data_IF_407897081203
#
_entry.id   IF_407897081203
#
_cell.length_a   1.000
_cell.length_b   1.000
_cell.length_c   1.000
_cell.angle_alpha   90.00
_cell.angle_beta   90.00
_cell.angle_gamma   90.00
#
_symmetry.space_group_name_H-M   'P 1'
#
loop_
_entity.id
_entity.type
_entity.pdbx_description
1 polymer ?
#
# COMPACT_ATOMS: atom_id res chain seq x y z
N UNK A 1 53.87 44.91 -51.04
CA UNK A 1 53.79 44.79 -49.39
C UNK A 1 53.04 45.61 -48.52
N UNK A 2 52.06 45.51 -47.73
CA UNK A 2 51.37 44.18 -47.45
C UNK A 2 49.78 45.19 -47.31
N UNK A 3 48.59 45.24 -47.65
CA UNK A 3 47.31 45.44 -47.15
C UNK A 3 46.87 44.44 -45.74
N UNK A 4 46.38 45.26 -44.99
CA UNK A 4 46.07 44.69 -43.43
C UNK A 4 44.39 44.71 -43.76
N UNK A 5 43.53 43.75 -43.74
CA UNK A 5 42.46 43.82 -44.06
C UNK A 5 41.60 43.24 -42.53
N UNK A 6 41.20 44.03 -41.57
CA UNK A 6 40.62 44.09 -40.37
C UNK A 6 39.35 43.85 -40.63
N UNK A 7 38.64 42.15 -40.26
CA UNK A 7 37.82 41.58 -40.07
C UNK A 7 37.08 41.71 -39.05
N UNK A 8 35.94 42.57 -39.11
CA UNK A 8 34.85 42.33 -37.69
C UNK A 8 34.26 41.19 -37.55
N UNK A 9 34.14 39.94 -37.11
CA UNK A 9 33.43 39.11 -36.87
C UNK A 9 32.04 39.18 -36.06
N UNK A 10 30.87 39.24 -36.55
CA UNK A 10 29.38 39.78 -35.70
C UNK A 10 29.23 37.80 -35.21
N UNK A 11 29.37 37.83 -33.78
CA UNK A 11 28.75 36.74 -33.30
C UNK A 11 27.52 36.54 -32.74
N UNK A 12 26.47 35.86 -33.37
CA UNK A 12 25.57 36.10 -33.09
C UNK A 12 25.50 34.60 -32.19
N UNK A 13 24.67 35.36 -31.26
CA UNK A 13 24.10 34.00 -29.99
C UNK A 13 22.99 33.35 -30.11
N UNK A 14 22.65 32.32 -30.99
CA UNK A 14 21.89 31.36 -30.41
C UNK A 14 21.25 31.12 -28.88
N UNK A 15 20.53 32.33 -28.76
CA UNK A 15 19.79 31.35 -26.97
C UNK A 15 18.62 30.50 -27.40
N UNK A 16 19.00 29.12 -27.14
CA UNK A 16 18.42 28.02 -26.89
C UNK A 16 16.75 28.68 -26.10
N UNK A 17 15.88 28.23 -26.71
CA UNK A 17 14.58 28.52 -25.45
C UNK A 17 14.46 27.07 -25.42
N UNK A 18 14.75 26.78 -24.05
CA UNK A 18 14.36 25.46 -23.36
C UNK A 18 12.90 25.43 -23.47
N UNK A 19 11.84 24.42 -24.24
CA UNK A 19 10.66 24.57 -23.76
C UNK A 19 10.83 23.66 -22.67
N UNK A 20 10.81 24.38 -21.59
CA UNK A 20 9.95 23.35 -20.33
C UNK A 20 9.19 22.57 -20.90
N UNK A 21 8.84 21.31 -20.54
CA UNK A 21 8.03 20.47 -20.32
C UNK A 21 7.27 20.24 -19.44
N UNK A 22 5.83 20.46 -19.90
CA UNK A 22 4.81 20.61 -18.50
C UNK A 22 4.73 19.49 -17.91
N UNK A 23 5.93 18.72 -16.94
CA UNK A 23 5.32 17.95 -15.77
C UNK A 23 4.50 17.23 -15.31
N UNK A 24 3.75 15.86 -15.73
CA UNK A 24 2.44 15.87 -15.28
C UNK A 24 2.80 15.55 -13.31
N UNK A 25 1.57 16.41 -13.22
CA UNK A 25 2.19 16.16 -11.72
C UNK A 25 1.78 14.76 -10.82
N UNK A 26 2.07 14.13 -10.00
CA UNK A 26 2.61 13.27 -8.79
C UNK A 26 0.88 13.12 -8.91
N UNK A 27 0.16 11.33 -9.28
CA UNK A 27 1.05 10.30 -9.57
C UNK A 27 1.68 10.11 -10.79
N UNK A 28 1.02 10.96 -11.81
CA UNK A 28 1.26 10.79 -13.51
C UNK A 28 0.35 9.26 -13.67
N UNK A 29 -0.54 9.26 -13.36
CA UNK A 29 -1.66 8.66 -14.11
C UNK A 29 -1.95 8.64 -15.34
N UNK A 30 -2.82 8.01 -16.13
CA UNK A 30 -3.10 7.07 -15.42
C UNK A 30 -2.13 5.54 -15.38
N UNK A 31 -2.04 3.78 -14.56
CA UNK A 31 -1.00 3.13 -14.95
C UNK A 31 -0.89 2.07 -15.65
N UNK A 32 -0.13 1.43 -16.18
CA UNK A 32 -0.26 0.28 -17.04
C UNK A 32 0.81 -0.75 -16.87
N UNK A 33 0.31 -1.82 -16.85
CA UNK A 33 1.26 -3.09 -16.74
C UNK A 33 1.74 -3.51 -17.75
N UNK A 34 3.15 -3.73 -17.58
CA UNK A 34 3.80 -4.27 -18.98
C UNK A 34 5.16 -5.44 -18.70
N UNK A 35 5.09 -6.82 -18.68
CA UNK A 35 5.82 -7.47 -18.50
C UNK A 35 5.90 -7.64 -17.03
N UNK A 36 6.98 -7.44 -16.09
CA UNK A 36 7.18 -7.59 -14.85
C UNK A 36 6.92 -6.68 -13.93
N UNK A 37 6.20 -5.30 -14.36
CA UNK A 37 6.54 -3.91 -13.88
C UNK A 37 4.77 -3.37 -14.12
N UNK A 38 5.03 -2.37 -13.14
CA UNK A 38 4.21 -1.16 -13.55
C UNK A 38 4.55 0.18 -13.54
N UNK A 39 4.13 0.80 -14.93
CA UNK A 39 4.46 2.08 -15.14
C UNK A 39 3.44 3.03 -14.92
N UNK A 40 3.76 4.09 -14.79
CA UNK A 40 3.05 5.63 -14.82
C UNK A 40 3.04 6.14 -16.87
N UNK A 41 2.42 6.81 -16.63
CA UNK A 41 2.39 7.75 -18.20
C UNK A 41 3.39 8.41 -18.99
N UNK A 42 4.43 8.59 -17.52
CA UNK A 42 5.85 8.63 -18.58
C UNK A 42 6.33 7.50 -18.69
N UNK A 43 6.47 6.61 -18.66
CA UNK A 43 6.38 5.18 -18.88
C UNK A 43 7.79 5.02 -17.77
N UNK A 44 7.62 5.74 -16.77
CA UNK A 44 8.75 5.03 -15.83
C UNK A 44 7.98 4.26 -14.51
N UNK A 45 9.36 3.29 -14.01
CA UNK A 45 8.58 1.79 -13.06
C UNK A 45 8.22 2.28 -12.05
N UNK A 46 6.75 2.09 -12.10
CA UNK A 46 5.91 2.44 -10.37
C UNK A 46 6.17 1.40 -9.46
N UNK A 47 7.42 1.35 -8.33
CA UNK A 47 7.88 0.41 -7.28
C UNK A 47 6.56 0.71 -6.08
N UNK A 48 6.21 -0.09 -4.96
CA UNK A 48 5.54 0.06 -3.98
C UNK A 48 5.73 -0.58 -2.74
N UNK A 49 6.17 -0.16 -1.56
CA UNK A 49 6.72 -0.30 -0.49
C UNK A 49 5.80 0.25 0.42
N UNK A 50 5.17 -0.65 1.62
CA UNK A 50 3.70 -0.06 2.36
C UNK A 50 3.50 -1.27 2.99
N UNK A 51 2.54 -0.50 3.83
CA UNK A 51 1.81 -1.53 5.21
C UNK A 51 0.73 -1.74 4.43
N UNK A 52 -0.17 -2.96 5.41
CA UNK A 52 -1.58 -2.51 4.92
C UNK A 52 -2.43 -1.74 6.30
N UNK A 53 -3.45 -1.18 5.48
CA UNK A 53 -4.39 -0.16 6.31
C UNK A 53 -5.68 -0.88 6.25
N UNK A 54 -6.20 -1.54 7.50
CA UNK A 54 -7.75 -2.14 7.79
C UNK A 54 -8.48 -0.85 7.61
N UNK A 55 -9.48 -1.49 6.57
CA UNK A 55 -11.03 -0.51 6.66
C UNK A 55 -11.81 -1.18 6.02
N UNK A 56 -11.69 -2.52 6.46
CA UNK A 56 -12.55 -3.87 5.86
C UNK A 56 -13.51 -4.37 7.31
N UNK A 57 -13.17 -3.67 8.59
CA UNK A 57 -13.47 -4.13 10.04
C UNK A 57 -15.03 -3.48 9.87
N UNK A 58 -15.79 -4.17 11.10
CA UNK A 58 -17.01 -3.87 11.24
C UNK A 58 -17.89 -2.20 11.52
N UNK A 59 -16.81 -1.31 11.40
CA UNK A 59 -16.80 0.38 11.66
C UNK A 59 -16.89 0.43 9.68
N UNK A 60 -16.62 -0.21 9.48
CA UNK A 60 -15.58 0.08 7.82
C UNK A 60 -15.36 1.05 7.71
N UNK A 61 -14.66 1.70 8.86
CA UNK A 61 -14.21 2.84 8.77
C UNK A 61 -12.38 2.54 9.01
N UNK A 62 -11.63 3.14 8.30
CA UNK A 62 -9.93 2.60 8.53
C UNK A 62 -9.59 2.95 9.87
N UNK A 63 -8.71 1.73 10.46
CA UNK A 63 -8.59 1.64 11.59
C UNK A 63 -7.52 2.94 12.58
N UNK A 64 -7.58 3.08 13.64
CA UNK A 64 -6.19 3.78 14.46
C UNK A 64 -6.79 5.39 14.17
N UNK A 65 -8.14 5.85 13.66
CA UNK A 65 -8.66 7.25 13.71
C UNK A 65 -8.84 7.66 15.07
N UNK A 66 -9.23 6.55 15.99
CA UNK A 66 -9.30 7.19 17.51
C UNK A 66 -7.97 7.64 17.77
N UNK A 67 -6.61 7.58 17.75
CA UNK A 67 -5.60 7.65 18.04
C UNK A 67 -4.83 8.74 17.27
N UNK A 68 -5.10 8.64 15.88
CA UNK A 68 -3.87 9.61 15.00
C UNK A 68 -5.31 10.41 14.14
N UNK A 69 -4.70 11.47 13.89
CA UNK A 69 -5.29 12.04 12.30
C UNK A 69 -5.60 11.04 10.82
N UNK A 70 -6.08 11.31 10.28
CA UNK A 70 -5.48 10.73 8.55
C UNK A 70 -4.12 11.08 8.08
N UNK A 71 -3.58 12.39 8.42
CA UNK A 71 -2.62 12.86 7.94
C UNK A 71 -1.21 12.28 8.68
N UNK A 72 -1.71 12.27 9.99
CA UNK A 72 -0.66 11.73 11.23
C UNK A 72 -0.14 9.88 11.07
N UNK A 73 -1.46 9.52 10.36
CA UNK A 73 -1.15 7.95 9.94
C UNK A 73 -0.18 7.76 8.46
N UNK A 74 -0.82 8.41 7.82
CA UNK A 74 0.28 8.97 6.51
C UNK A 74 1.61 9.38 6.59
N UNK A 75 1.84 10.22 7.24
CA UNK A 75 2.89 10.81 8.33
C UNK A 75 3.54 10.07 8.73
N UNK A 76 3.23 8.98 9.21
CA UNK A 76 4.14 7.82 10.39
C UNK A 76 4.59 6.80 9.23
N UNK A 77 3.68 6.85 8.18
CA UNK A 77 3.89 5.58 7.16
C UNK A 77 5.17 6.20 6.17
N UNK A 78 5.25 7.63 5.51
CA UNK A 78 6.26 8.02 5.47
C UNK A 78 7.15 7.99 5.88
N UNK A 79 7.87 8.19 7.12
CA UNK A 79 8.76 8.46 7.82
C UNK A 79 9.65 6.85 7.57
N UNK A 80 9.31 6.18 7.25
CA UNK A 80 9.56 4.63 7.29
C UNK A 80 10.37 4.91 6.05
N UNK A 81 10.19 5.71 4.83
CA UNK A 81 9.96 5.54 3.64
C UNK A 81 9.11 5.06 2.77
N UNK A 82 8.28 4.67 3.10
CA UNK A 82 7.31 3.95 2.26
C UNK A 82 6.45 4.81 1.45
N UNK A 83 5.81 4.27 0.53
CA UNK A 83 5.44 5.32 -0.39
C UNK A 83 4.31 4.73 -1.17
N UNK A 84 3.44 3.54 -0.51
CA UNK A 84 2.22 2.81 -0.62
C UNK A 84 1.51 2.50 0.99
N UNK A 85 -0.18 2.20 0.34
CA UNK A 85 -0.58 1.74 1.57
C UNK A 85 -1.78 0.55 0.80
N UNK A 86 -1.86 -0.65 1.46
CA UNK A 86 -2.70 -1.48 1.20
C UNK A 86 -4.02 -1.22 1.65
N UNK A 87 -4.53 -0.39 1.01
CA UNK A 87 -6.39 -0.12 2.25
C UNK A 87 -7.64 -0.88 1.64
N UNK A 88 -7.46 -1.75 3.10
CA UNK A 88 -8.52 -2.61 2.43
C UNK A 88 -9.95 -2.09 2.72
N UNK A 89 -10.90 -3.04 1.72
CA UNK A 89 -12.64 -2.48 2.40
C UNK A 89 -13.39 -3.68 2.53
N UNK A 90 -14.18 -3.84 2.44
CA UNK A 90 -15.14 -4.84 2.91
C UNK A 90 -16.53 -4.69 1.87
N UNK A 91 -16.72 -6.09 0.93
CA UNK A 91 -17.95 -5.60 0.18
C UNK A 91 -19.32 -5.77 0.61
N UNK A 92 -19.10 -5.77 1.90
CA UNK A 92 -20.49 -5.07 2.98
C UNK A 92 -20.69 -3.73 2.67
N UNK A 93 -19.73 -2.95 2.85
CA UNK A 93 -19.64 -1.14 2.47
C UNK A 93 -20.21 -0.83 1.34
N UNK A 94 -20.15 -1.79 -0.08
CA UNK A 94 -21.05 -1.41 -0.97
C UNK A 94 -22.24 -1.94 -1.17
N UNK A 95 -22.16 -3.20 -0.54
CA UNK A 95 -23.84 -3.84 -0.68
C UNK A 95 -24.41 -3.04 0.27
N UNK A 96 -24.39 -2.12 1.32
CA UNK A 96 -25.32 -1.53 2.02
C UNK A 96 -25.39 0.33 1.58
N UNK A 97 -24.22 0.07 0.47
CA UNK A 97 -25.26 1.04 -0.35
C UNK A 97 -25.97 1.18 -1.08
N UNK A 98 -26.10 0.35 -1.96
CA UNK A 98 -26.97 -0.65 -3.12
C UNK A 98 -28.06 -0.19 -2.02
N UNK A 99 -27.96 -1.36 -1.39
CA UNK A 99 -29.36 -1.95 -0.38
C UNK A 99 -29.62 -0.46 0.21
N UNK A 100 -29.20 0.83 0.08
CA UNK A 100 -29.66 2.24 0.55
C UNK A 100 -30.50 3.19 -0.38
N UNK A 101 -30.49 2.29 -1.22
CA UNK A 101 -30.72 3.63 -3.03
C UNK A 101 -29.82 4.06 -3.42
N UNK A 102 -28.47 4.07 -3.26
CA UNK A 102 -27.17 4.61 -3.24
C UNK A 102 -26.78 5.35 -2.78
N UNK A 103 -27.24 5.45 -1.46
CA UNK A 103 -26.67 6.18 -0.43
C UNK A 103 -26.12 5.40 0.83
N UNK A 104 -24.70 6.27 1.28
CA UNK A 104 -23.51 5.40 2.31
C UNK A 104 -24.82 5.91 3.59
N UNK A 105 -24.05 5.35 4.45
CA UNK A 105 -24.54 5.24 5.62
C UNK A 105 -23.37 6.39 6.60
N UNK A 106 -23.80 7.03 7.43
CA UNK A 106 -23.29 8.44 7.84
C UNK A 106 -21.99 7.28 8.93
N UNK A 107 -21.13 8.36 9.80
CA UNK A 107 -19.77 7.33 10.37
C UNK A 107 -20.82 6.98 12.08
N UNK A 108 -21.34 7.87 12.09
CA UNK A 108 -22.01 7.89 13.29
C UNK A 108 -22.93 6.44 13.47
N UNK A 109 -23.84 6.27 12.12
CA UNK A 109 -24.41 4.86 12.40
C UNK A 109 -23.58 3.51 12.25
N UNK A 110 -22.17 4.01 11.48
CA UNK A 110 -21.45 2.51 11.56
C UNK A 110 -20.81 2.40 12.72
N UNK A 111 -20.52 3.05 13.48
CA UNK A 111 -19.95 3.32 14.57
C UNK A 111 -20.82 2.26 15.91
N UNK A 112 -22.13 3.00 15.79
CA UNK A 112 -22.58 2.12 16.63
C UNK A 112 -23.68 0.93 16.64
N UNK A 113 -23.71 0.78 14.83
CA UNK A 113 -23.57 -1.04 14.61
C UNK A 113 -22.54 -1.94 14.70
N UNK A 114 -20.96 -1.36 14.51
CA UNK A 114 -20.13 -2.16 14.42
C UNK A 114 -19.97 -2.17 15.91
N UNK A 115 -20.00 -1.38 17.00
CA UNK A 115 -19.18 -1.62 18.00
C UNK A 115 -20.01 -1.57 19.01
N UNK A 116 -21.73 -1.01 18.89
CA UNK A 116 -22.95 -1.29 19.80
C UNK A 116 -22.93 0.44 20.13
N UNK A 117 -23.86 0.79 21.07
CA UNK A 117 -24.09 2.07 21.01
C UNK A 117 -23.51 2.96 22.24
N UNK A 118 -22.81 2.58 22.97
CA UNK A 118 -22.02 2.81 24.14
C UNK A 118 -20.66 2.84 23.38
N UNK A 119 -20.07 2.01 23.39
CA UNK A 119 -18.85 2.11 22.33
C UNK A 119 -18.36 2.99 21.69
N UNK A 120 -19.46 2.80 20.28
CA UNK A 120 -19.16 3.22 19.46
C UNK A 120 -19.35 4.68 19.32
N UNK A 121 -20.62 5.08 20.23
CA UNK A 121 -20.34 6.77 21.07
C UNK A 121 -18.92 6.92 21.25
N UNK A 122 -18.72 6.38 22.17
CA UNK A 122 -16.93 7.13 22.91
C UNK A 122 -16.04 6.93 21.82
N UNK A 123 -15.58 6.03 20.67
CA UNK A 123 -14.82 5.62 19.55
C UNK A 123 -14.94 6.82 18.81
N UNK A 124 -16.36 7.03 18.81
CA UNK A 124 -16.69 8.39 17.40
C UNK A 124 -16.11 9.40 18.05
N UNK A 125 -16.63 9.94 19.20
CA UNK A 125 -16.02 10.87 19.92
C UNK A 125 -14.32 11.33 20.01
N UNK A 126 -13.58 10.06 19.95
CA UNK A 126 -12.26 10.62 19.93
C UNK A 126 -11.98 10.43 18.16
N UNK A 127 -12.18 9.97 17.02
CA UNK A 127 -12.15 9.91 15.94
C UNK A 127 -12.79 11.62 15.25
N UNK A 128 -13.59 11.98 15.36
CA UNK A 128 -14.32 13.51 15.67
C UNK A 128 -13.19 14.34 16.08
N UNK A 129 -12.40 14.13 17.66
CA UNK A 129 -10.94 14.98 17.78
C UNK A 129 -10.33 14.80 17.25
N UNK A 130 -9.69 14.03 16.79
CA UNK A 130 -8.15 13.63 16.11
C UNK A 130 -8.74 14.36 14.47
N UNK A 131 -9.97 13.97 14.14
CA UNK A 131 -10.14 14.66 12.52
C UNK A 131 -11.31 15.45 12.39
N UNK A 132 -11.01 17.00 12.79
CA UNK A 132 -11.96 17.61 12.99
C UNK A 132 -12.48 18.55 11.70
N UNK A 133 -12.20 17.61 10.77
CA UNK A 133 -13.06 17.92 9.31
C UNK A 133 -13.91 16.99 9.07
N UNK A 134 -13.92 15.62 9.96
CA UNK A 134 -15.42 14.73 9.88
C UNK A 134 -16.58 15.33 11.07
N UNK A 135 -17.58 15.03 10.93
CA UNK A 135 -18.68 15.06 11.39
C UNK A 135 -19.41 13.83 11.80
N UNK A 136 -20.52 13.63 12.62
CA UNK A 136 -21.17 12.61 13.11
C UNK A 136 -21.77 12.41 11.61
N UNK A 137 -22.43 13.06 10.71
CA UNK A 137 -22.72 12.95 9.02
C UNK A 137 -22.03 12.60 8.26
N UNK A 138 -20.60 12.73 8.25
CA UNK A 138 -19.89 12.15 7.30
C UNK A 138 -19.77 10.36 6.81
N UNK A 139 -19.75 10.15 5.73
CA UNK A 139 -20.17 9.25 5.43
C UNK A 139 -18.79 8.35 5.15
N UNK A 140 -18.77 6.83 5.10
CA UNK A 140 -17.91 6.15 5.16
C UNK A 140 -16.91 6.49 4.26
N UNK A 141 -17.52 6.56 3.10
CA UNK A 141 -16.91 6.79 1.62
C UNK A 141 -16.44 8.00 1.71
N UNK A 142 -16.70 9.32 2.25
CA UNK A 142 -16.25 10.23 2.55
C UNK A 142 -14.78 10.49 3.51
N UNK A 143 -14.50 9.32 4.16
CA UNK A 143 -13.76 8.93 5.22
C UNK A 143 -12.28 8.66 4.15
N UNK A 144 -12.57 7.57 3.07
CA UNK A 144 -11.88 6.88 2.45
C UNK A 144 -11.44 8.07 0.96
N UNK A 145 -12.24 8.94 0.63
CA UNK A 145 -12.03 10.64 0.07
C UNK A 145 -11.02 11.42 0.88
N UNK A 146 -10.87 11.36 2.35
CA UNK A 146 -9.96 12.35 2.98
C UNK A 146 -8.92 11.35 2.84
N UNK A 147 -8.47 10.13 2.92
CA UNK A 147 -7.17 9.28 2.83
C UNK A 147 -6.71 9.33 1.38
N UNK A 148 -7.36 9.32 0.48
CA UNK A 148 -7.22 9.14 -0.90
C UNK A 148 -6.72 10.76 -1.04
N UNK A 149 -6.94 11.68 -0.83
CA UNK A 149 -6.86 13.06 -0.79
C UNK A 149 -5.49 13.27 -0.03
N UNK A 150 -5.45 12.75 1.20
CA UNK A 150 -4.19 13.06 1.96
C UNK A 150 -2.98 12.38 1.57
N UNK A 151 -3.21 10.54 0.96
CA UNK A 151 -2.47 10.14 0.11
C UNK A 151 -1.66 11.13 -1.45
N UNK A 152 -2.58 11.67 -1.99
CA UNK A 152 -2.10 12.53 -2.96
C UNK A 152 -1.28 14.26 -2.59
N UNK A 153 -1.62 14.54 -1.32
CA UNK A 153 -0.97 15.12 -0.57
C UNK A 153 0.73 14.66 -0.35
N UNK A 154 0.59 13.54 0.07
CA UNK A 154 2.24 13.17 0.70
C UNK A 154 3.02 12.29 -0.12
N UNK A 155 1.92 12.41 -1.42
CA UNK A 155 2.67 11.28 -2.66
C UNK A 155 2.70 9.93 -2.11
N UNK A 156 1.86 9.00 -1.29
CA UNK A 156 1.28 7.84 -1.07
C UNK A 156 0.44 7.21 -1.91
N UNK A 157 0.85 6.04 -3.11
CA UNK A 157 0.04 5.40 -3.44
C UNK A 157 -0.63 4.49 -2.59
N UNK A 158 -2.32 3.93 -3.16
CA UNK A 158 -3.64 3.08 -2.93
C UNK A 158 -3.41 1.85 -3.49
N UNK A 159 -2.71 0.69 -3.15
CA UNK A 159 -3.96 -0.07 -3.56
C UNK A 159 -4.86 -0.86 -3.00
N UNK A 160 -6.27 -0.60 -3.68
CA UNK A 160 -7.36 -0.86 -2.84
C UNK A 160 -7.38 -2.36 -2.96
N UNK A 161 -7.70 -3.11 -1.63
CA UNK A 161 -8.55 -4.56 -1.67
C UNK A 161 -9.52 -4.41 -0.92
N UNK A 162 -10.21 -5.71 -1.57
CA UNK A 162 -11.43 -5.96 -1.49
C UNK A 162 -11.18 -7.20 -0.56
N UNK A 163 -11.00 -6.94 1.19
CA UNK A 163 -10.69 -7.78 1.89
C UNK A 163 -11.51 -9.28 2.24
N UNK A 164 -13.04 -8.74 2.16
CA UNK A 164 -13.99 -9.64 2.34
C UNK A 164 -14.89 -10.19 1.11
N UNK A 165 -14.37 -11.02 0.81
CA UNK A 165 -15.19 -12.30 -0.29
C UNK A 165 -15.13 -13.14 -0.94
N UNK A 166 -15.93 -14.34 -0.92
CA UNK A 166 -15.83 -15.65 -0.73
C UNK A 166 -15.01 -15.89 -2.27
N UNK A 167 -13.81 -16.36 -2.14
CA UNK A 167 -13.35 -16.97 -3.30
C UNK A 167 -14.05 -18.47 -3.87
N UNK A 168 -13.37 -18.48 -5.21
CA UNK A 168 -13.75 -20.08 -6.06
C UNK A 168 -12.23 -20.30 -5.93
N UNK A 169 -12.27 -21.81 -5.76
CA UNK A 169 -11.37 -22.80 -5.81
C UNK A 169 -11.32 -23.26 -7.34
N UNK A 170 -10.05 -23.75 -7.68
CA UNK A 170 -10.05 -24.57 -9.03
C UNK A 170 -10.15 -24.11 -10.18
N UNK A 171 -10.15 -22.81 -10.05
CA UNK A 171 -10.11 -22.13 -11.81
C UNK A 171 -8.89 -21.49 -12.10
N UNK A 172 -8.97 -21.88 -13.46
CA UNK A 172 -7.50 -21.70 -14.32
C UNK A 172 -7.51 -20.52 -15.04
N UNK A 173 -6.55 -19.48 -14.50
CA UNK A 173 -6.74 -18.29 -15.23
C UNK A 173 -6.66 -17.63 -16.66
N UNK A 174 -7.31 -16.84 -17.09
CA UNK A 174 -7.26 -16.31 -18.26
C UNK A 174 -7.80 -15.25 -18.45
N UNK A 175 -6.47 -14.45 -19.11
CA UNK A 175 -6.76 -13.09 -19.33
C UNK A 175 -7.73 -12.40 -20.44
N UNK A 176 -8.42 -13.32 -21.13
CA UNK A 176 -9.59 -13.35 -21.91
C UNK A 176 -10.86 -12.76 -21.25
N UNK A 177 -10.73 -13.38 -19.73
CA UNK A 177 -11.71 -13.04 -18.66
C UNK A 177 -12.11 -11.97 -18.29
N UNK A 178 -11.10 -10.96 -18.17
CA UNK A 178 -11.11 -10.07 -18.05
C UNK A 178 -10.67 -8.70 -19.22
N UNK A 179 -11.93 -8.50 -20.06
CA UNK A 179 -12.38 -7.84 -21.90
C UNK A 179 -11.78 -6.03 -20.88
N UNK A 180 -10.70 -6.19 -21.60
CA UNK A 180 -10.70 -4.59 -21.49
C UNK A 180 -9.46 -3.80 -20.64
N UNK A 181 -9.15 -5.22 -19.81
CA UNK A 181 -8.49 -5.06 -18.82
C UNK A 181 -6.85 -6.01 -18.60
N UNK A 182 -7.85 -6.91 -19.62
CA UNK A 182 -6.43 -8.31 -19.50
C UNK A 182 -5.49 -8.18 -19.87
N UNK A 183 -4.77 -7.35 -20.64
CA UNK A 183 -3.85 -6.80 -21.34
C UNK A 183 -2.65 -6.17 -20.07
N UNK A 184 -2.76 -4.88 -19.57
CA UNK A 184 -1.81 -3.52 -18.99
C UNK A 184 -2.63 -3.32 -17.89
N UNK A 185 -3.32 -4.23 -17.15
CA UNK A 185 -4.09 -3.50 -16.19
C UNK A 185 -3.79 -4.47 -15.17
N UNK A 186 -3.79 -5.78 -15.81
CA UNK A 186 -3.47 -6.89 -13.88
C UNK A 186 -1.87 -6.99 -13.27
N UNK A 187 -2.76 -7.19 -12.11
CA UNK A 187 -1.28 -7.23 -11.77
C UNK A 187 -1.69 -8.69 -10.51
N UNK A 188 -0.53 -9.35 -9.97
CA UNK A 188 -1.12 -10.74 -9.61
C UNK A 188 -0.93 -9.96 -7.74
N UNK A 189 -1.49 -10.88 -6.84
CA UNK A 189 -1.53 -10.42 -5.29
C UNK A 189 -1.09 -11.94 -4.99
N UNK A 190 -0.19 -11.60 -3.69
CA UNK A 190 0.05 -12.97 -2.80
C UNK A 190 0.31 -12.79 -1.61
N UNK A 191 -0.35 -13.53 -0.85
CA UNK A 191 0.20 -13.70 0.50
C UNK A 191 1.09 -15.01 1.14
N UNK A 192 1.77 -14.52 1.93
CA UNK A 192 2.88 -15.51 2.76
C UNK A 192 2.47 -15.80 4.00
N UNK A 193 2.71 -16.96 4.88
CA UNK A 193 2.73 -16.95 5.91
C UNK A 193 3.56 -18.24 6.73
N UNK A 194 4.04 -18.55 6.40
CA UNK A 194 5.28 -19.60 6.03
C UNK A 194 6.77 -19.07 7.28
N UNK A 195 6.31 -18.70 8.60
CA UNK A 195 6.67 -17.97 9.75
C UNK A 195 7.83 -19.01 10.11
N UNK A 196 7.33 -20.36 9.74
CA UNK A 196 8.12 -21.56 11.16
C UNK A 196 9.34 -22.08 9.22
N UNK A 197 9.40 -21.76 8.57
CA UNK A 197 10.69 -22.00 7.58
C UNK A 197 12.08 -21.76 8.26
N UNK A 198 12.76 -23.01 7.86
CA UNK A 198 14.13 -22.61 8.69
C UNK A 198 15.01 -22.79 7.45
N UNK A 199 15.09 -22.95 5.96
CA UNK A 199 15.50 -22.76 4.86
C UNK A 199 15.30 -21.12 4.50
N UNK A 200 16.13 -20.24 3.82
CA UNK A 200 15.61 -19.12 2.99
C UNK A 200 15.63 -19.84 1.48
N UNK A 201 16.47 -20.96 1.79
CA UNK A 201 16.23 -21.43 -0.16
C UNK A 201 14.97 -21.84 -0.52
N UNK A 202 14.76 -22.97 0.89
CA UNK A 202 13.35 -23.36 0.33
C UNK A 202 12.04 -22.08 0.54
N UNK A 203 11.84 -21.53 0.95
CA UNK A 203 11.45 -20.13 1.15
C UNK A 203 10.98 -19.37 -0.04
N UNK A 204 12.52 -18.99 -0.61
CA UNK A 204 12.82 -18.79 -2.03
C UNK A 204 12.01 -19.41 -2.89
N UNK A 205 12.25 -20.80 -3.23
CA UNK A 205 12.06 -21.87 -3.97
C UNK A 205 10.19 -21.69 -4.33
N UNK A 206 9.64 -21.58 -2.75
CA UNK A 206 8.39 -21.85 -2.55
C UNK A 206 7.53 -20.40 -3.18
N UNK A 207 8.26 -19.20 -2.92
CA UNK A 207 8.05 -17.64 -3.37
C UNK A 207 8.24 -17.89 -4.74
N UNK A 208 9.29 -18.09 -5.72
CA UNK A 208 9.05 -18.58 -6.94
C UNK A 208 8.35 -19.40 -7.45
N UNK A 209 7.91 -20.30 -7.07
CA UNK A 209 7.02 -21.64 -8.15
C UNK A 209 5.66 -21.22 -7.21
N UNK A 210 5.32 -20.35 -6.60
CA UNK A 210 4.27 -19.97 -6.58
C UNK A 210 3.75 -18.62 -6.25
N UNK A 211 4.32 -17.62 -7.29
CA UNK A 211 3.83 -16.53 -7.72
C UNK A 211 4.86 -16.22 -8.48
N UNK A 212 6.24 -15.95 -7.79
CA UNK A 212 7.31 -14.62 -8.58
C UNK A 212 7.43 -15.56 -9.80
N UNK A 213 7.44 -16.61 -10.42
CA UNK A 213 7.92 -17.16 -11.86
C UNK A 213 7.09 -16.37 -12.77
N UNK A 214 5.78 -15.25 -11.85
CA UNK A 214 5.42 -14.52 -13.13
C UNK A 214 6.04 -13.78 -13.37
N UNK A 215 6.78 -12.97 -12.51
CA UNK A 215 7.77 -12.37 -12.86
C UNK A 215 8.88 -12.31 -13.70
N UNK A 216 9.36 -13.64 -14.35
CA UNK A 216 10.08 -14.04 -15.13
C UNK A 216 9.92 -14.37 -16.55
N UNK A 217 10.65 -13.94 -17.53
CA UNK A 217 9.84 -13.86 -18.51
C UNK A 217 10.75 -14.38 -19.20
N UNK A 218 12.16 -15.09 -18.97
CA UNK A 218 12.75 -15.86 -19.58
C UNK A 218 13.08 -17.12 -18.72
N UNK A 219 12.11 -17.70 -18.01
CA UNK A 219 11.50 -18.72 -17.55
C UNK A 219 10.64 -19.74 -18.52
N UNK A 220 11.18 -20.54 -19.23
CA UNK A 220 9.91 -21.41 -20.18
C UNK A 220 8.91 -21.59 -19.64
N UNK A 221 8.98 -22.18 -18.07
CA UNK A 221 7.85 -22.66 -17.67
C UNK A 221 6.65 -21.23 -17.13
N UNK A 222 7.08 -20.30 -17.40
CA UNK A 222 6.29 -18.95 -16.96
C UNK A 222 5.21 -19.01 -18.34
N UNK A 223 3.79 -18.91 -17.77
CA UNK A 223 2.94 -18.82 -19.30
C UNK A 223 2.40 -17.38 -19.34
N UNK A 224 2.26 -16.89 -18.23
CA UNK A 224 1.72 -15.65 -18.08
C UNK A 224 3.05 -14.60 -17.57
N UNK A 225 3.63 -13.44 -17.73
CA UNK A 225 3.96 -12.41 -17.36
C UNK A 225 3.40 -11.15 -16.47
N UNK A 226 3.19 -11.33 -15.11
CA UNK A 226 2.71 -10.13 -14.40
C UNK A 226 3.99 -9.00 -13.72
N UNK A 227 3.31 -8.22 -13.29
CA UNK A 227 3.85 -7.50 -11.98
C UNK A 227 2.84 -8.29 -10.77
N UNK A 228 3.77 -9.04 -10.05
CA UNK A 228 3.52 -9.43 -8.90
C UNK A 228 3.83 -8.71 -7.40
N UNK A 229 3.01 -8.48 -6.57
CA UNK A 229 3.10 -8.39 -4.97
C UNK A 229 2.30 -8.87 -4.27
N UNK A 230 4.27 -8.84 -2.71
CA UNK A 230 3.60 -9.66 -1.70
C UNK A 230 3.02 -8.93 -0.64
N UNK A 231 1.86 -8.85 -0.72
CA UNK A 231 0.89 -7.78 0.04
C UNK A 231 0.32 -7.92 1.24
N UNK A 232 0.47 -9.50 1.57
CA UNK A 232 1.09 -9.88 2.85
C UNK A 232 1.53 -10.52 3.53
N UNK A 233 2.20 -10.34 4.82
CA UNK A 233 3.47 -11.12 5.36
C UNK A 233 4.03 -10.21 6.56
N UNK A 234 4.55 -10.87 7.49
CA UNK A 234 5.30 -10.43 8.79
C UNK A 234 5.27 -11.45 9.99
N UNK A 235 5.78 -10.86 11.03
CA UNK A 235 6.35 -11.23 12.30
C UNK A 235 5.72 -11.14 13.18
N UNK A 236 5.20 -11.53 14.93
CA UNK A 236 5.25 -10.60 16.18
C UNK A 236 6.26 -9.50 16.32
N UNK A 237 5.46 -8.20 16.20
CA UNK A 237 6.48 -6.97 16.63
C UNK A 237 6.27 -6.86 18.25
N UNK A 238 6.09 -8.05 19.26
CA UNK A 238 6.65 -7.86 20.71
C UNK A 238 7.94 -8.24 20.86
N UNK A 239 8.22 -9.24 20.04
CA UNK A 239 9.79 -9.87 20.54
C UNK A 239 10.44 -9.20 19.05
N UNK A 240 12.38 -10.36 19.84
CA UNK A 240 13.19 -10.19 18.84
C UNK A 240 13.45 -11.40 17.61
N UNK A 241 12.11 -12.04 17.84
CA UNK A 241 12.31 -13.41 16.63
C UNK A 241 12.60 -13.26 15.48
N UNK A 242 13.01 -11.97 14.89
CA UNK A 242 12.97 -11.32 13.60
C UNK A 242 14.67 -11.83 13.17
N UNK A 243 15.30 -11.63 14.43
CA UNK A 243 16.68 -11.34 14.37
C UNK A 243 17.03 -12.67 14.01
N UNK A 244 16.64 -14.34 15.01
CA UNK A 244 16.73 -15.39 15.01
C UNK A 244 16.03 -16.60 14.09
N UNK A 245 14.86 -16.22 13.71
CA UNK A 245 14.21 -16.96 12.50
C UNK A 245 14.62 -16.40 11.28
N UNK A 246 14.24 -17.81 10.24
CA UNK A 246 14.76 -16.93 8.74
C UNK A 246 14.05 -16.34 7.90
N UNK A 247 12.40 -16.34 8.44
CA UNK A 247 11.66 -15.76 7.43
C UNK A 247 11.92 -13.77 7.56
N UNK A 248 11.53 -13.91 8.32
CA UNK A 248 12.11 -11.64 8.36
C UNK A 248 12.96 -11.45 7.28
N UNK A 249 14.37 -11.76 7.79
CA UNK A 249 15.64 -11.55 7.22
C UNK A 249 15.68 -11.86 5.47
N UNK A 250 14.96 -13.08 5.43
CA UNK A 250 15.02 -13.83 4.18
C UNK A 250 14.02 -12.82 2.73
N UNK A 251 13.15 -12.44 3.69
CA UNK A 251 11.91 -11.69 2.75
C UNK A 251 12.53 -9.98 2.50
N UNK A 252 13.20 -9.22 3.59
CA UNK A 252 13.79 -8.30 3.63
C UNK A 252 14.89 -7.89 2.40
N UNK A 253 15.69 -9.62 2.09
CA UNK A 253 16.53 -9.04 1.22
C UNK A 253 16.29 -10.20 -0.30
N UNK A 254 14.99 -10.81 0.03
CA UNK A 254 14.33 -11.42 -1.47
C UNK A 254 13.61 -10.65 -2.19
N UNK A 255 12.19 -9.41 -1.46
CA UNK A 255 11.60 -8.27 -2.04
C UNK A 255 12.26 -7.78 -3.03
N UNK A 256 13.44 -6.96 -2.38
CA UNK A 256 14.40 -6.15 -3.11
C UNK A 256 14.89 -6.54 -4.24
N UNK A 257 15.92 -7.87 -3.81
CA UNK A 257 16.38 -8.32 -4.96
C UNK A 257 15.68 -8.77 -6.20
N UNK A 258 14.01 -9.32 -6.05
CA UNK A 258 13.16 -9.47 -6.88
C UNK A 258 12.41 -8.27 -7.29
N UNK A 259 12.65 -7.28 -7.28
CA UNK A 259 12.21 -6.07 -7.38
C UNK A 259 10.74 -6.46 -7.14
N UNK A 260 10.19 -7.21 -6.19
CA UNK A 260 8.64 -6.84 -6.00
C UNK A 260 8.32 -5.41 -5.18
N UNK A 261 7.33 -5.64 -5.80
CA UNK A 261 6.26 -4.41 -4.53
C UNK A 261 5.64 -5.48 -3.18
N UNK A 262 5.26 -4.29 -2.46
CA UNK A 262 5.41 -5.28 -0.89
C UNK A 262 4.57 -4.20 -0.04
N UNK A 263 3.61 -4.84 0.38
CA UNK A 263 2.98 -4.46 2.01
C UNK A 263 3.16 -5.28 3.47
N UNK A 264 3.81 -4.76 4.66
CA UNK A 264 3.81 -5.72 5.48
C UNK A 264 2.52 -5.31 5.96
N UNK A 265 2.22 -6.34 6.81
CA UNK A 265 1.20 -6.80 8.05
C UNK A 265 1.46 -6.08 9.32
N UNK A 266 1.11 -4.90 10.26
CA UNK A 266 -0.02 -4.39 9.76
C UNK A 266 0.09 -2.78 10.28
N UNK A 267 -0.02 -1.53 9.94
CA UNK A 267 0.21 -0.59 10.61
C UNK A 267 -0.56 -0.09 11.85
N UNK A 268 -1.50 -1.14 11.96
CA UNK A 268 -2.16 -0.81 13.15
C UNK A 268 -1.63 -1.64 14.62
N UNK A 269 -1.83 -0.52 15.75
CA UNK A 269 -1.68 -1.23 16.98
C UNK A 269 -2.68 -1.41 17.72
N UNK A 270 -3.95 -0.71 17.70
CA UNK A 270 -5.52 -1.63 18.33
C UNK A 270 -6.36 -0.99 17.23
N UNK A 271 -7.38 -2.07 17.27
CA UNK A 271 -8.14 -2.15 16.43
C UNK A 271 -9.74 -1.49 17.35
N UNK A 272 -10.16 -0.84 16.02
CA UNK A 272 -11.93 -0.79 16.65
C UNK A 272 -12.43 -2.13 17.30
N UNK A 273 -12.66 -3.34 16.38
CA UNK A 273 -12.74 -4.31 16.77
C UNK A 273 -11.86 -5.19 16.36
N UNK A 274 -11.71 -6.46 16.32
CA UNK A 274 -11.23 -7.51 15.69
C UNK A 274 -11.84 -8.77 16.64
N UNK A 275 -12.05 -10.08 15.94
CA UNK A 275 -12.36 -10.89 16.15
C UNK A 275 -13.72 -10.80 17.49
N UNK A 276 -14.70 -10.17 17.52
CA UNK A 276 -15.32 -9.78 18.55
C UNK A 276 -14.95 -9.37 19.68
N UNK A 277 -13.59 -9.13 19.73
CA UNK A 277 -12.74 -8.28 20.71
C UNK A 277 -12.38 -6.54 20.25
N UNK A 278 -13.20 -5.36 21.08
CA UNK A 278 -12.70 -4.32 20.95
C UNK A 278 -11.27 -4.22 21.67
N UNK A 279 -10.96 -2.66 21.36
CA UNK A 279 -9.65 -2.30 21.05
C UNK A 279 -8.63 -3.74 21.00
N UNK A 280 -8.58 -4.35 20.30
CA UNK A 280 -7.97 -5.63 20.09
C UNK A 280 -6.59 -5.19 19.34
N UNK A 281 -5.45 -5.21 20.54
CA UNK A 281 -4.03 -5.11 20.80
C UNK A 281 -3.18 -6.21 19.13
N UNK A 282 -3.29 -5.55 18.53
CA UNK A 282 -2.17 -6.80 17.47
C UNK A 282 -1.05 -7.01 17.77
N UNK A 283 -0.47 -7.81 18.06
CA UNK A 283 1.07 -7.97 18.06
C UNK A 283 1.63 -8.14 17.07
N UNK A 284 1.71 -8.02 15.96
CA UNK A 284 2.32 -7.86 14.81
C UNK A 284 1.84 -6.43 13.78
N UNK A 285 1.39 -5.58 14.93
CA UNK A 285 1.13 -4.06 14.50
C UNK A 285 2.44 -3.41 14.52
N UNK A 286 2.39 -2.51 13.31
CA UNK A 286 3.90 -1.59 13.77
C UNK A 286 4.34 -0.82 14.75
N UNK A 287 2.59 0.01 14.98
CA UNK A 287 2.28 1.31 16.00
C UNK A 287 1.93 -0.11 17.58
N UNK A 288 2.35 0.78 18.72
CA UNK A 288 2.07 0.52 19.97
C UNK A 288 0.89 0.96 19.75
N UNK A 289 0.50 -0.26 21.13
CA UNK A 289 -1.16 0.10 21.16
C UNK A 289 -1.94 1.50 21.38
N UNK A 290 -1.32 2.49 21.84
CA UNK A 290 -1.73 3.60 22.00
C UNK A 290 -1.36 4.63 21.40
N UNK A 291 -0.73 3.72 19.76
CA UNK A 291 -0.12 4.98 18.45
C UNK A 291 0.38 5.57 18.73
N UNK A 292 1.25 5.75 20.05
CA UNK A 292 2.84 6.70 20.26
C UNK A 292 3.67 6.93 19.53
N UNK A 293 4.29 5.47 18.80
CA UNK A 293 5.22 5.03 18.62
C UNK A 293 5.78 3.72 18.06
N UNK A 294 6.28 3.09 17.46
CA UNK A 294 6.20 2.12 16.78
C UNK A 294 6.95 0.63 18.08
N UNK A 295 5.87 -0.14 17.89
CA UNK A 295 5.74 -1.43 18.63
C UNK A 295 7.57 -1.72 19.23
N UNK A 296 8.13 -2.23 17.83
CA UNK A 296 9.69 -2.75 18.05
C UNK A 296 10.67 -1.24 16.95
N UNK A 297 10.71 -0.49 17.87
CA UNK A 297 11.58 0.46 17.20
C UNK A 297 13.47 0.21 16.44
N UNK A 298 13.62 -1.18 17.38
CA UNK A 298 14.89 -1.71 17.01
C UNK A 298 14.65 -2.60 15.64
N UNK A 299 13.57 -3.21 15.63
CA UNK A 299 13.07 -3.72 14.13
C UNK A 299 12.97 -2.68 12.85
N UNK A 300 11.85 -1.81 13.52
CA UNK A 300 12.17 -0.74 12.56
C UNK A 300 13.40 0.17 11.85
N UNK A 301 14.17 0.26 12.45
CA UNK A 301 15.36 1.04 12.31
C UNK A 301 16.30 0.43 11.92
N UNK A 302 16.68 -0.90 12.38
CA UNK A 302 17.60 -2.28 11.73
C UNK A 302 17.58 -3.01 10.33
N UNK A 303 16.09 -3.04 10.00
CA UNK A 303 15.68 -4.30 9.20
C UNK A 303 14.46 -3.17 8.10
N UNK A 304 13.34 -2.83 8.60
CA UNK A 304 12.48 -1.97 8.00
C UNK A 304 12.94 -0.93 7.15
N UNK A 305 13.05 0.12 7.66
CA UNK A 305 13.89 0.91 7.09
C UNK A 305 14.81 0.68 5.90
N UNK A 306 16.00 -0.17 6.53
CA UNK A 306 16.56 -0.53 4.90
C UNK A 306 15.71 -1.44 4.03
N UNK A 307 15.06 -2.33 4.28
CA UNK A 307 14.71 -3.14 3.52
C UNK A 307 13.97 -2.08 2.29
N UNK A 308 13.16 -1.18 2.83
CA UNK A 308 12.26 -0.02 2.13
C UNK A 308 13.67 0.82 1.28
N UNK A 309 14.49 0.65 2.01
CA UNK A 309 15.48 2.04 1.06
C UNK A 309 15.97 0.49 -0.72
N UNK A 310 16.23 -0.45 0.48
CA UNK A 310 16.95 -1.49 -0.95
C UNK A 310 15.65 -1.85 -1.94
N UNK A 311 14.17 -1.52 -1.58
CA UNK A 311 12.89 -1.49 -2.55
C UNK A 311 13.30 -0.45 -3.54
N UNK A 312 13.74 0.42 -3.38
CA UNK A 312 13.78 1.63 -4.26
C UNK A 312 15.34 2.14 -4.92
N UNK A 313 16.46 1.17 -4.18
CA UNK A 313 17.40 1.21 -5.19
C UNK A 313 17.83 0.85 -6.22
#
# INVERSE_FOLDING_TARGET
MKFINISVGLIASLMSLSTAKCEKAWPKGPFVTSGRDIHNSDGEIVRQAGTNWPGHGEVMVPEGLQYLSVERVLSEIKSLGMNAIRLTFATELVDQIYANGGEDIDIKTAFIEGLGPENGTIVLEKVLKNNPSFTPETKRLEVYDAIAAECLRQHIYITLDNHISSGECDQVFSRDDFVGYGEDKLILEIHNYETNTNSCDSLRYNLYNKGFQAMNASDPATVNVFPVQLTEYGHSMEDGSWKTKVYQPCLAEYLPEVKANWFIWVIVGRYYTRQGVQEFDDSWGLMNPDWSGWRNPEYVEQMLIPQVAATFA
#
